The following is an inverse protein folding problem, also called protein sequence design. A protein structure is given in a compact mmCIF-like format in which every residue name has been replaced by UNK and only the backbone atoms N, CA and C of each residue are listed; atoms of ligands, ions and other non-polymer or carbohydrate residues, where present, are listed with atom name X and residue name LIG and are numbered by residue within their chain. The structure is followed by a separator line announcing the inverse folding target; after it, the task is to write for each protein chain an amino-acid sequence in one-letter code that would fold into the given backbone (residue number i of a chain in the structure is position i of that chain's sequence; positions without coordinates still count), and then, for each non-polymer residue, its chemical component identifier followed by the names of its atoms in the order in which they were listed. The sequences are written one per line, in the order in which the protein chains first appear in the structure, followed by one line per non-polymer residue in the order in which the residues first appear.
data_IF_383852664293
#
_entry.id   IF_383852664293
#
_cell.length_a   1.000
_cell.length_b   1.000
_cell.length_c   1.000
_cell.angle_alpha   90.00
_cell.angle_beta   90.00
_cell.angle_gamma   90.00
#
_symmetry.space_group_name_H-M   'P 1'
#
loop_
_entity.id
_entity.type
_entity.pdbx_description
1 polymer ?
#
# COMPACT_ATOMS: atom_id res chain seq x y z
N UNK A 1 -16.34 -37.72 0.97
CA UNK A 1 -16.02 -35.84 0.15
C UNK A 1 -15.80 -35.49 0.84
N UNK A 2 -14.59 -35.40 1.64
CA UNK A 2 -14.19 -34.55 2.60
C UNK A 2 -12.56 -34.06 2.16
N UNK A 3 -12.25 -33.34 2.47
CA UNK A 3 -10.71 -32.17 2.35
C UNK A 3 -10.53 -31.82 0.91
N UNK A 4 -10.99 -31.25 0.42
CA UNK A 4 -10.34 -30.26 -0.82
C UNK A 4 -9.91 -28.99 -0.68
N UNK A 5 -9.80 -28.31 0.56
CA UNK A 5 -9.80 -26.98 0.91
C UNK A 5 -7.62 -27.28 1.08
N UNK A 6 -7.01 -26.79 0.57
CA UNK A 6 -5.60 -26.50 1.46
C UNK A 6 -5.43 -26.05 2.84
N UNK A 7 -4.71 -27.49 3.64
CA UNK A 7 -4.56 -27.74 4.87
C UNK A 7 -3.68 -26.22 4.79
N UNK A 8 -4.10 -24.92 5.88
CA UNK A 8 -2.97 -23.85 5.84
C UNK A 8 -2.20 -24.38 6.25
N UNK A 9 -0.90 -23.97 5.94
CA UNK A 9 1.04 -24.19 6.44
C UNK A 9 1.01 -24.11 7.92
N UNK A 10 1.44 -24.90 8.61
CA UNK A 10 1.93 -24.39 9.88
C UNK A 10 2.65 -22.97 9.91
N UNK A 11 2.19 -22.22 10.69
CA UNK A 11 3.09 -20.73 11.17
C UNK A 11 4.37 -21.25 11.39
N UNK A 12 5.15 -20.65 10.96
CA UNK A 12 6.87 -20.69 11.08
C UNK A 12 7.41 -19.77 12.40
N UNK A 13 8.15 -20.36 13.23
CA UNK A 13 8.47 -19.41 14.36
C UNK A 13 9.68 -19.12 14.33
N UNK A 14 10.63 -18.52 14.13
CA UNK A 14 11.92 -18.42 14.40
C UNK A 14 12.20 -17.88 16.15
N UNK A 15 13.37 -18.92 16.58
CA UNK A 15 13.61 -18.87 18.24
C UNK A 15 14.95 -18.14 17.91
N UNK A 16 15.51 -17.28 18.42
CA UNK A 16 17.13 -16.75 18.48
C UNK A 16 17.17 -16.52 20.21
N UNK A 17 18.37 -17.67 20.73
CA UNK A 17 18.43 -17.70 21.90
C UNK A 17 20.42 -18.40 21.64
N UNK A 18 21.23 -18.04 22.70
CA UNK A 18 22.68 -17.77 22.23
C UNK A 18 22.88 -19.19 23.47
N UNK A 19 21.42 -19.71 23.89
CA UNK A 19 21.25 -20.93 25.29
C UNK A 19 21.18 -21.86 24.68
N UNK A 20 21.22 -23.03 24.04
CA UNK A 20 20.85 -24.22 23.18
C UNK A 20 19.74 -24.35 23.81
N UNK A 21 19.80 -24.58 25.54
CA UNK A 21 19.34 -25.27 26.52
C UNK A 21 17.77 -24.43 26.38
N UNK A 22 17.87 -23.16 26.30
CA UNK A 22 16.49 -22.01 25.86
C UNK A 22 16.11 -22.25 24.54
N UNK A 23 16.54 -22.22 23.74
CA UNK A 23 16.07 -22.47 21.93
C UNK A 23 15.37 -23.45 22.04
N UNK A 24 16.01 -24.64 22.25
CA UNK A 24 15.48 -25.68 22.23
C UNK A 24 14.34 -26.03 23.34
N UNK A 25 14.03 -25.70 24.35
CA UNK A 25 12.61 -26.05 25.31
C UNK A 25 11.49 -25.09 24.60
N UNK A 26 12.02 -23.69 23.79
CA UNK A 26 11.29 -22.95 23.94
C UNK A 26 10.53 -23.89 22.43
N UNK A 27 11.76 -24.35 21.15
CA UNK A 27 11.05 -25.25 19.88
C UNK A 27 10.52 -26.19 20.32
N UNK A 28 10.67 -27.10 21.51
CA UNK A 28 9.88 -27.98 21.39
C UNK A 28 8.00 -27.62 22.02
N UNK A 29 8.40 -26.34 23.08
CA UNK A 29 7.04 -26.21 23.39
C UNK A 29 5.96 -25.65 22.25
N UNK A 30 6.99 -25.18 21.33
CA UNK A 30 5.95 -24.35 20.25
C UNK A 30 5.48 -25.29 19.50
N UNK A 31 6.41 -26.61 18.54
CA UNK A 31 6.25 -28.07 17.90
C UNK A 31 5.25 -28.63 18.59
N UNK A 32 4.89 -28.49 19.71
CA UNK A 32 3.91 -29.95 20.24
C UNK A 32 2.25 -28.97 20.22
N UNK A 33 2.90 -27.68 19.95
CA UNK A 33 1.62 -26.84 19.42
C UNK A 33 0.77 -26.78 18.06
N UNK A 34 1.91 -27.34 17.43
CA UNK A 34 1.71 -27.34 15.47
C UNK A 34 2.52 -26.63 14.76
N UNK A 35 3.37 -25.79 15.29
CA UNK A 35 4.18 -24.81 14.75
C UNK A 35 5.16 -25.07 14.22
N UNK A 36 5.70 -24.48 13.36
CA UNK A 36 7.03 -24.87 12.60
C UNK A 36 8.20 -23.77 13.02
N UNK A 37 8.72 -24.51 13.90
CA UNK A 37 9.75 -24.25 14.71
C UNK A 37 11.14 -23.84 13.93
N UNK A 38 12.14 -23.17 14.01
CA UNK A 38 13.74 -22.60 13.79
C UNK A 38 14.34 -22.17 14.33
N UNK A 39 15.53 -22.57 14.62
CA UNK A 39 16.09 -21.80 16.14
C UNK A 39 17.56 -21.64 15.29
N UNK A 40 17.99 -20.64 15.81
CA UNK A 40 19.08 -19.38 15.57
C UNK A 40 20.13 -19.35 16.96
N UNK A 41 21.13 -19.31 17.14
CA UNK A 41 22.04 -19.46 18.16
C UNK A 41 22.42 -17.38 18.52
N UNK A 42 22.12 -17.11 17.60
CA UNK A 42 22.75 -15.33 17.07
C UNK A 42 22.11 -14.81 16.02
N UNK A 43 21.98 -13.55 16.06
CA UNK A 43 21.62 -12.54 14.99
C UNK A 43 22.11 -12.58 13.51
N UNK A 44 23.25 -12.92 13.48
CA UNK A 44 23.51 -12.99 12.32
C UNK A 44 23.14 -14.70 11.61
N UNK A 45 22.71 -15.71 12.26
CA UNK A 45 22.05 -17.12 11.88
C UNK A 45 20.76 -16.57 11.54
N UNK A 46 19.96 -15.77 12.82
CA UNK A 46 19.05 -15.59 12.47
C UNK A 46 18.33 -14.86 11.08
N UNK A 47 19.13 -13.74 10.98
CA UNK A 47 19.36 -12.99 9.41
C UNK A 47 19.36 -13.84 7.95
N UNK A 48 20.04 -14.74 8.39
CA UNK A 48 20.52 -15.74 7.38
C UNK A 48 19.20 -16.68 7.46
N UNK A 49 18.80 -17.48 8.24
CA UNK A 49 17.35 -17.70 7.88
C UNK A 49 15.97 -16.74 7.72
N UNK A 50 16.03 -15.56 8.34
CA UNK A 50 14.93 -14.72 7.24
C UNK A 50 15.28 -14.74 6.24
N UNK A 51 16.49 -14.58 5.38
CA UNK A 51 16.45 -14.44 4.24
C UNK A 51 16.25 -15.66 2.79
N UNK A 52 16.37 -16.71 3.80
CA UNK A 52 16.14 -18.00 3.64
C UNK A 52 14.67 -18.20 3.37
N UNK A 53 14.01 -18.25 4.18
CA UNK A 53 12.39 -18.21 4.20
C UNK A 53 11.99 -17.52 5.49
N UNK A 54 10.92 -16.40 5.11
CA UNK A 54 10.69 -15.34 5.98
C UNK A 54 9.21 -16.30 6.97
N UNK A 55 10.13 -15.96 8.83
CA UNK A 55 9.14 -16.47 9.76
C UNK A 55 7.51 -15.56 9.47
N UNK A 56 6.74 -16.04 10.42
CA UNK A 56 5.57 -15.68 10.53
C UNK A 56 5.56 -14.94 11.89
N UNK A 57 6.07 -15.22 13.06
CA UNK A 57 6.30 -14.64 14.29
C UNK A 57 8.30 -14.91 14.82
N UNK A 58 8.99 -14.08 15.51
CA UNK A 58 10.52 -14.13 16.03
C UNK A 58 10.09 -13.94 17.28
N UNK A 59 10.84 -14.46 17.99
CA UNK A 59 11.63 -14.67 19.69
C UNK A 59 12.82 -14.42 19.20
N UNK A 60 13.15 -13.54 20.46
CA UNK A 60 14.66 -13.44 20.23
C UNK A 60 15.00 -13.12 21.51
N UNK A 61 15.98 -13.68 22.19
CA UNK A 61 16.70 -13.06 23.40
C UNK A 61 17.16 -11.68 23.16
N UNK A 62 17.14 -10.65 24.02
CA UNK A 62 17.95 -9.01 24.23
C UNK A 62 19.41 -9.13 24.25
N UNK A 63 19.92 -10.10 25.03
CA UNK A 63 21.69 -10.32 25.59
C UNK A 63 22.15 -11.47 24.74
N UNK A 64 22.65 -11.26 23.04
CA UNK A 64 23.54 -12.12 22.62
C UNK A 64 24.69 -11.84 22.44
N UNK A 65 25.60 -12.61 21.62
CA UNK A 65 26.98 -12.54 21.62
C UNK A 65 26.79 -11.42 19.89
N UNK A 66 27.62 -10.85 20.01
CA UNK A 66 27.56 -9.48 18.46
C UNK A 66 26.28 -8.64 18.56
N UNK A 67 25.61 -8.78 17.52
CA UNK A 67 24.60 -7.87 17.40
C UNK A 67 23.33 -8.34 18.58
N UNK A 68 23.21 -7.56 19.34
CA UNK A 68 21.72 -7.66 20.27
C UNK A 68 20.74 -7.84 19.55
N UNK A 69 19.98 -8.49 20.91
CA UNK A 69 18.10 -8.54 20.29
C UNK A 69 17.43 -7.11 19.86
N UNK A 70 17.80 -6.25 20.36
CA UNK A 70 17.46 -4.90 20.12
C UNK A 70 17.62 -4.25 18.57
N UNK A 71 19.14 -4.68 18.52
CA UNK A 71 19.48 -4.18 17.12
C UNK A 71 18.87 -5.31 15.77
N UNK A 72 18.97 -6.27 16.48
CA UNK A 72 17.94 -7.02 15.02
C UNK A 72 16.87 -6.69 15.03
N UNK A 73 16.19 -6.84 15.86
CA UNK A 73 14.83 -6.11 15.95
C UNK A 73 14.77 -5.05 14.83
N UNK A 74 15.65 -3.80 15.10
CA UNK A 74 15.75 -2.48 14.40
C UNK A 74 15.84 -3.21 12.87
N UNK A 75 17.01 -3.40 12.83
CA UNK A 75 17.13 -3.73 11.06
C UNK A 75 15.89 -4.54 10.73
N UNK A 76 15.41 -5.53 11.19
CA UNK A 76 14.40 -5.59 10.35
C UNK A 76 13.26 -5.05 9.99
N UNK A 77 12.71 -3.92 11.01
CA UNK A 77 11.80 -3.45 11.46
C UNK A 77 11.64 -1.67 10.79
N UNK A 78 12.94 -1.72 9.79
CA UNK A 78 13.60 -0.89 9.55
C UNK A 78 13.74 -1.26 7.66
N UNK A 79 13.38 -2.52 7.57
CA UNK A 79 13.05 -3.25 5.99
C UNK A 79 11.70 -3.39 5.93
N UNK A 80 11.62 -2.94 4.89
CA UNK A 80 9.59 -2.94 4.49
C UNK A 80 9.34 -4.39 3.85
N UNK A 81 10.43 -5.51 3.49
CA UNK A 81 9.92 -7.04 3.54
C UNK A 81 9.90 -7.39 4.57
N UNK A 82 10.45 -7.10 6.26
CA UNK A 82 9.82 -7.45 7.15
C UNK A 82 9.56 -6.97 8.32
N UNK A 83 9.53 -5.70 7.98
CA UNK A 83 8.84 -5.00 9.12
C UNK A 83 7.75 -5.17 9.72
N UNK A 84 6.87 -6.08 8.80
CA UNK A 84 5.24 -6.48 9.42
C UNK A 84 5.75 -7.83 10.06
N UNK A 85 6.70 -8.42 10.00
CA UNK A 85 7.14 -9.56 10.91
C UNK A 85 6.65 -9.19 12.41
N UNK A 86 5.91 -10.12 13.21
CA UNK A 86 5.84 -9.66 15.08
C UNK A 86 7.07 -9.90 15.24
N UNK A 87 7.75 -9.20 16.58
CA UNK A 87 9.47 -9.66 16.75
C UNK A 87 8.87 -9.73 18.51
N UNK A 88 9.10 -10.24 19.50
CA UNK A 88 9.55 -10.47 20.89
C UNK A 88 10.08 -10.87 21.48
N UNK A 89 10.63 -9.56 22.10
CA UNK A 89 12.09 -9.86 22.71
C UNK A 89 11.71 -10.46 24.26
N UNK A 90 12.82 -11.34 24.70
CA UNK A 90 12.85 -12.01 25.29
C UNK A 90 14.31 -11.50 26.26
N UNK A 91 13.71 -10.78 27.67
CA UNK A 91 14.76 -10.46 28.49
C UNK A 91 14.75 -10.90 30.27
N UNK A 92 15.80 -10.96 30.53
CA UNK A 92 16.09 -11.21 31.64
C UNK A 92 16.00 -10.10 32.63
N UNK A 93 15.48 -8.44 32.05
CA UNK A 93 16.09 -7.81 32.58
C UNK A 93 14.56 -6.52 33.22
N UNK A 94 14.83 -7.11 34.61
CA UNK A 94 13.19 -5.93 34.75
C UNK A 94 13.09 -4.90 34.86
N UNK A 95 13.97 -4.17 34.40
CA UNK A 95 14.33 -2.35 34.68
C UNK A 95 13.27 -1.87 33.69
N UNK A 96 12.40 -0.92 33.50
CA UNK A 96 11.88 -0.06 32.59
C UNK A 96 12.94 0.53 32.17
N UNK A 97 13.94 1.18 31.70
CA UNK A 97 14.75 1.09 30.67
C UNK A 97 14.80 0.70 29.57
N UNK A 98 14.95 -0.98 29.57
CA UNK A 98 15.16 -2.08 28.67
C UNK A 98 13.53 -2.01 28.02
N UNK A 99 12.66 -1.79 28.64
CA UNK A 99 11.02 -2.28 27.95
C UNK A 99 10.98 -0.77 26.90
N UNK A 100 11.45 0.54 27.34
CA UNK A 100 11.88 1.44 26.35
C UNK A 100 12.82 1.49 25.23
N UNK A 101 13.79 0.67 25.53
CA UNK A 101 14.71 0.51 24.09
C UNK A 101 14.15 -0.42 23.69
N UNK A 102 13.35 -1.58 23.97
CA UNK A 102 13.03 -2.33 23.13
C UNK A 102 12.27 -1.61 22.14
N UNK A 103 10.53 -0.98 22.77
CA UNK A 103 9.75 0.23 22.25
C UNK A 103 10.48 0.54 21.03
N UNK A 104 11.58 1.29 21.48
CA UNK A 104 12.28 2.29 20.34
C UNK A 104 13.24 1.04 19.02
N UNK A 105 13.63 0.08 19.75
CA UNK A 105 13.66 -1.05 18.54
C UNK A 105 12.62 -1.56 17.57
N UNK A 106 11.15 -0.73 18.09
CA UNK A 106 10.18 -1.39 17.45
C UNK A 106 9.56 -3.00 17.38
N UNK A 107 10.06 -3.22 18.64
CA UNK A 107 9.31 -4.48 19.63
C UNK A 107 7.82 -4.66 19.54
N UNK A 108 7.02 -5.79 19.17
CA UNK A 108 5.64 -5.57 19.14
C UNK A 108 4.97 -6.60 20.83
N UNK A 109 6.07 -7.34 20.93
CA UNK A 109 5.67 -7.26 22.76
C UNK A 109 7.24 -7.88 23.37
N UNK A 110 7.07 -8.37 24.37
CA UNK A 110 8.05 -8.45 25.54
C UNK A 110 7.77 -9.90 26.18
N UNK A 111 8.97 -10.36 26.51
CA UNK A 111 8.65 -11.91 27.44
C UNK A 111 10.32 -11.56 28.83
N UNK A 112 9.16 -11.82 29.75
CA UNK A 112 9.90 -12.04 31.45
C UNK A 112 11.06 -13.19 31.61
N UNK A 113 12.33 -13.52 31.09
CA UNK A 113 13.11 -14.79 31.87
C UNK A 113 13.06 -14.62 33.45
N UNK A 114 12.37 -16.10 33.80
CA UNK A 114 12.25 -17.36 33.61
C UNK A 114 11.29 -16.78 32.16
N UNK A 115 10.95 -17.98 31.18
CA UNK A 115 9.49 -17.58 30.58
C UNK A 115 8.83 -19.17 30.75
N UNK A 116 7.65 -18.44 30.92
CA UNK A 116 6.90 -19.42 31.54
C UNK A 116 5.94 -19.78 30.14
N UNK A 117 5.84 -20.94 29.98
CA UNK A 117 4.91 -21.87 28.98
C UNK A 117 3.94 -21.16 28.83
N UNK A 118 2.82 -21.38 29.77
CA UNK A 118 1.24 -20.61 28.95
C UNK A 118 1.78 -19.13 28.70
N UNK A 119 2.18 -17.92 29.19
CA UNK A 119 2.49 -17.17 28.83
C UNK A 119 3.20 -16.85 27.18
N UNK A 120 3.95 -17.55 26.99
CA UNK A 120 4.66 -17.52 25.19
C UNK A 120 3.73 -17.72 24.79
N UNK A 121 2.99 -19.18 24.46
CA UNK A 121 1.55 -19.99 24.01
C UNK A 121 0.94 -18.75 24.02
N UNK A 122 0.33 -18.09 24.53
CA UNK A 122 -1.26 -16.84 24.58
C UNK A 122 -0.50 -15.88 23.80
N UNK A 123 0.72 -15.51 23.95
CA UNK A 123 1.61 -13.92 22.98
C UNK A 123 1.94 -14.60 21.38
N UNK A 124 2.28 -15.82 21.82
CA UNK A 124 2.18 -15.79 20.17
C UNK A 124 1.06 -16.51 19.75
N UNK A 125 0.12 -16.95 20.23
CA UNK A 125 -1.06 -17.13 19.60
C UNK A 125 -1.71 -15.85 19.34
N UNK A 126 -1.67 -14.87 20.26
CA UNK A 126 -1.89 -13.67 19.83
C UNK A 126 -1.67 -12.83 18.57
N UNK A 127 -0.21 -12.62 18.78
CA UNK A 127 0.64 -11.90 17.62
C UNK A 127 0.68 -12.55 16.48
N UNK A 128 0.16 -13.94 16.08
CA UNK A 128 0.36 -14.76 14.96
C UNK A 128 -1.11 -14.40 14.38
N UNK A 129 -2.13 -14.00 15.06
CA UNK A 129 -3.51 -14.27 14.50
C UNK A 129 -3.76 -12.65 14.86
N UNK A 130 -3.27 -11.88 15.40
CA UNK A 130 -2.75 -10.08 14.25
C UNK A 130 -1.81 -10.22 13.22
N UNK A 131 -0.93 -11.43 12.66
CA UNK A 131 -0.11 -11.08 11.50
C UNK A 131 -1.05 -11.83 10.65
N UNK A 132 -1.54 -12.46 10.74
CA UNK A 132 -2.61 -13.26 9.93
C UNK A 132 -3.63 -12.14 9.27
N UNK A 133 -4.49 -10.99 10.22
CA UNK A 133 -5.43 -10.11 9.89
C UNK A 133 -4.56 -9.47 8.82
N UNK A 134 -3.32 -8.96 9.03
CA UNK A 134 -2.62 -7.89 8.78
C UNK A 134 -2.31 -8.71 6.92
N UNK A 135 -2.18 -9.90 6.57
CA UNK A 135 -2.01 -10.29 5.64
C UNK A 135 -2.90 -10.52 4.81
N UNK A 136 -3.90 -10.91 5.34
CA UNK A 136 -5.57 -10.98 4.77
C UNK A 136 -5.91 -9.32 4.14
N UNK A 137 -5.46 -8.44 5.42
CA UNK A 137 -5.78 -7.16 4.26
C UNK A 137 -4.33 -6.59 3.25
N UNK A 138 -3.36 -6.95 3.33
CA UNK A 138 -2.39 -6.84 2.05
C UNK A 138 -2.84 -7.27 0.96
N UNK A 139 -3.30 -8.40 1.14
CA UNK A 139 -4.04 -9.86 -0.16
C UNK A 139 -5.47 -8.64 -0.63
N UNK A 140 -5.66 -8.37 0.11
CA UNK A 140 -7.26 -7.95 -0.37
C UNK A 140 -6.59 -6.48 -1.19
N UNK A 141 -5.71 -5.56 -0.94
CA UNK A 141 -5.23 -4.20 -1.41
C UNK A 141 -4.75 -4.72 -2.42
N UNK A 142 -3.95 -5.89 -2.37
CA UNK A 142 -3.16 -6.43 -3.39
C UNK A 142 -4.19 -6.49 -4.81
N UNK A 143 -5.73 -7.28 -4.27
CA UNK A 143 -6.05 -8.10 -5.34
C UNK A 143 -6.43 -6.71 -5.86
N UNK A 144 -7.24 -5.74 -5.29
CA UNK A 144 -8.26 -4.24 -6.06
C UNK A 144 -6.65 -3.36 -6.88
N UNK A 145 -5.51 -3.24 -6.23
CA UNK A 145 -5.08 -3.07 -7.36
C UNK A 145 -4.86 -3.64 -8.85
N UNK A 146 -4.44 -5.14 -8.26
CA UNK A 146 -5.05 -5.98 -9.41
C UNK A 146 -5.86 -6.29 -10.79
N UNK A 147 -6.69 -5.75 -10.09
CA UNK A 147 -8.11 -5.71 -10.81
C UNK A 147 -7.58 -4.69 -11.84
N UNK A 148 -7.50 -3.12 -10.89
CA UNK A 148 -7.21 -2.08 -11.94
C UNK A 148 -6.25 -2.41 -13.12
N UNK A 149 -5.36 -3.15 -12.70
CA UNK A 149 -4.17 -2.78 -13.33
C UNK A 149 -4.54 -4.44 -14.78
N UNK A 150 -5.64 -5.14 -14.77
CA UNK A 150 -6.12 -5.43 -15.75
C UNK A 150 -7.03 -4.93 -16.48
N UNK A 151 -8.04 -3.87 -15.98
CA UNK A 151 -8.65 -3.00 -17.04
C UNK A 151 -7.92 -2.39 -17.43
N UNK A 152 -6.42 -1.57 -16.63
CA UNK A 152 -5.23 -0.58 -17.95
C UNK A 152 -4.80 -1.31 -18.45
N UNK A 153 -4.54 -2.84 -18.42
CA UNK A 153 -4.08 -3.57 -19.58
C UNK A 153 -4.93 -3.91 -20.65
N UNK A 154 -5.95 -3.51 -20.78
CA UNK A 154 -7.00 -3.30 -21.87
C UNK A 154 -7.02 -2.33 -23.14
N UNK A 155 -6.28 -1.11 -22.73
CA UNK A 155 -6.17 -0.07 -22.81
C UNK A 155 -4.61 0.14 -23.19
N UNK A 156 -3.97 0.12 -24.23
CA UNK A 156 -2.80 0.22 -24.76
C UNK A 156 -2.05 1.23 -24.59
N UNK A 157 -2.30 2.63 -24.18
CA UNK A 157 -1.90 3.66 -24.07
C UNK A 157 -1.44 4.05 -22.26
N UNK A 158 -2.43 2.92 -21.23
CA UNK A 158 -1.41 3.08 -20.55
C UNK A 158 -0.67 2.78 -19.60
N UNK A 159 0.13 1.50 -19.94
CA UNK A 159 0.99 1.02 -19.55
C UNK A 159 1.50 1.40 -17.86
N UNK A 160 1.48 1.21 -17.19
CA UNK A 160 1.95 1.22 -15.59
C UNK A 160 1.59 3.07 -15.01
N UNK A 161 0.38 3.69 -15.97
CA UNK A 161 -0.29 4.66 -15.70
C UNK A 161 -0.89 4.56 -14.22
N UNK A 162 -1.32 3.34 -13.74
CA UNK A 162 -1.92 3.18 -12.60
C UNK A 162 -0.91 3.06 -11.57
N UNK A 163 -0.08 2.66 -11.23
CA UNK A 163 1.42 2.76 -10.14
C UNK A 163 1.35 4.14 -10.45
N UNK A 164 2.30 5.16 -11.59
CA UNK A 164 2.59 6.02 -11.48
C UNK A 164 1.60 7.52 -10.46
N UNK A 165 0.08 6.76 -11.18
CA UNK A 165 -0.70 8.15 -10.00
C UNK A 165 -1.35 7.10 -9.10
N UNK A 166 -1.23 6.30 -8.75
CA UNK A 166 -1.09 6.00 -6.72
C UNK A 166 -0.01 6.71 -6.65
N UNK A 167 1.45 6.38 -6.70
CA UNK A 167 2.37 7.05 -5.96
C UNK A 167 2.20 8.67 -5.89
N UNK A 168 2.05 9.39 -7.29
CA UNK A 168 1.89 10.71 -6.86
C UNK A 168 0.93 11.58 -6.21
N UNK A 169 -0.44 10.83 -6.98
CA UNK A 169 -1.46 11.33 -5.85
C UNK A 169 -1.26 10.78 -4.06
N UNK A 170 -0.17 10.17 -4.12
CA UNK A 170 -0.24 9.96 -2.92
C UNK A 170 0.73 11.12 -2.18
N UNK A 171 2.10 11.49 -2.99
CA UNK A 171 3.05 12.51 -2.44
C UNK A 171 2.13 13.84 -2.78
N UNK A 172 1.68 14.09 -3.17
CA UNK A 172 0.79 15.08 -3.38
C UNK A 172 -0.01 15.32 -1.85
N UNK A 173 -1.18 13.89 -1.72
CA UNK A 173 -1.76 14.17 -0.21
C UNK A 173 -0.93 14.05 0.47
N UNK A 174 0.29 13.67 0.87
CA UNK A 174 1.74 14.52 1.98
C UNK A 174 1.84 15.52 1.76
N UNK A 175 2.23 16.01 0.67
CA UNK A 175 2.54 17.67 0.96
C UNK A 175 1.51 18.35 1.01
N UNK A 176 0.13 18.01 1.01
CA UNK A 176 -0.94 18.93 1.55
C UNK A 176 -1.17 18.81 2.50
N UNK A 177 -0.25 17.45 3.38
CA UNK A 177 -0.62 17.56 4.68
C UNK A 177 -2.11 16.86 5.26
N UNK A 178 -2.80 15.99 4.07
CA UNK A 178 -3.34 15.04 4.36
C UNK A 178 -3.62 13.99 5.07
N UNK A 179 -4.48 13.72 5.96
CA UNK A 179 -4.51 12.58 6.89
C UNK A 179 -4.04 10.75 6.12
N UNK A 180 -3.49 10.05 6.80
CA UNK A 180 -3.61 8.69 6.54
C UNK A 180 -4.65 8.07 5.45
N UNK A 181 -5.63 7.94 5.84
CA UNK A 181 -6.93 7.58 5.33
C UNK A 181 -7.05 7.98 3.98
N UNK A 182 -6.87 9.64 3.56
CA UNK A 182 -7.17 9.69 2.66
C UNK A 182 -6.02 9.78 1.68
N UNK A 183 -4.22 9.33 2.20
CA UNK A 183 -3.87 8.95 1.18
C UNK A 183 -3.72 7.41 0.62
N UNK A 184 -4.10 6.78 1.67
CA UNK A 184 -4.84 5.30 1.74
C UNK A 184 -5.37 5.40 0.16
N UNK A 185 -6.66 6.31 0.40
CA UNK A 185 -7.74 6.81 -0.84
C UNK A 185 -6.92 6.69 -2.21
N UNK A 186 -5.93 7.68 -1.92
CA UNK A 186 -5.57 8.43 -3.27
C UNK A 186 -4.57 7.67 -3.98
N UNK A 187 -4.44 6.56 -3.05
CA UNK A 187 -3.19 4.73 -3.70
C UNK A 187 -4.07 4.14 -4.38
N UNK A 188 -5.20 3.91 -3.77
CA UNK A 188 -6.49 3.50 -4.67
C UNK A 188 -6.85 3.25 -5.35
N UNK A 189 -7.19 4.90 -5.19
CA UNK A 189 -8.30 5.49 -6.38
C UNK A 189 -7.28 6.12 -7.71
N UNK A 190 -5.51 5.83 -7.44
CA UNK A 190 -4.66 5.93 -8.63
C UNK A 190 -5.18 4.09 -9.48
N UNK A 191 -5.45 3.46 -9.01
CA UNK A 191 -5.27 1.77 -9.52
C UNK A 191 -6.84 1.75 -10.07
N UNK A 192 -7.89 2.48 -9.32
CA UNK A 192 -9.06 2.09 -9.46
C UNK A 192 -10.23 3.17 -10.25
N UNK A 193 -9.80 4.40 -10.39
CA UNK A 193 -10.28 5.53 -10.93
C UNK A 193 -11.34 5.05 -12.09
N UNK A 194 -10.44 4.14 -13.63
CA UNK A 194 -10.82 3.58 -14.37
C UNK A 194 -11.40 2.26 -14.60
N UNK A 195 -11.72 1.81 -13.35
CA UNK A 195 -11.88 0.07 -13.23
C UNK A 195 -13.36 0.00 -13.98
N UNK A 196 -14.34 1.30 -13.94
CA UNK A 196 -15.73 0.84 -14.63
C UNK A 196 -15.44 0.93 -16.50
N UNK A 197 -14.26 1.15 -17.01
CA UNK A 197 -13.44 0.95 -18.76
C UNK A 197 -14.05 -0.48 -18.86
N UNK A 198 -14.22 -1.21 -17.55
CA UNK A 198 -14.29 -2.91 -18.15
C UNK A 198 -15.69 -3.41 -18.82
N UNK A 199 -16.87 -2.25 -18.18
CA UNK A 199 -17.70 -2.35 -19.15
C UNK A 199 -17.94 -1.52 -20.74
N UNK A 200 -16.70 -0.58 -20.87
CA UNK A 200 -16.46 -0.61 -22.55
C UNK A 200 -16.22 -1.59 -23.49
N UNK A 201 -17.11 -1.57 -24.47
CA UNK A 201 -16.64 -2.19 -25.67
C UNK A 201 -15.52 -2.11 -25.84
N UNK A 202 -14.61 -3.15 -26.46
CA UNK A 202 -13.01 -3.42 -27.28
C UNK A 202 -13.24 -1.93 -28.33
N UNK A 203 -14.25 -1.94 -28.90
CA UNK A 203 -14.47 -1.00 -30.13
C UNK A 203 -14.51 0.10 -30.01
N UNK A 204 -14.91 0.59 -28.90
CA UNK A 204 -15.08 1.89 -28.74
C UNK A 204 -13.40 2.30 -27.65
N UNK A 205 -13.06 1.20 -26.63
CA UNK A 205 -11.97 1.32 -26.07
C UNK A 205 -10.70 1.65 -26.65
N UNK A 206 -10.50 0.49 -27.85
CA UNK A 206 -9.09 0.68 -28.66
C UNK A 206 -9.16 1.55 -29.48
N UNK A 207 -10.45 2.11 -29.83
CA UNK A 207 -10.51 3.10 -31.11
C UNK A 207 -9.29 4.21 -31.25
N UNK A 208 -8.81 3.93 -32.84
CA UNK A 208 -7.60 5.10 -32.97
C UNK A 208 -8.28 5.65 -34.09
N UNK A 209 -9.05 6.50 -33.92
CA UNK A 209 -9.71 7.33 -34.34
C UNK A 209 -10.82 8.54 -33.33
N UNK A 210 -11.06 9.68 -33.30
CA UNK A 210 -12.39 10.41 -32.42
C UNK A 210 -13.24 8.96 -32.33
N UNK A 211 -13.49 9.17 -31.33
CA UNK A 211 -14.94 9.39 -31.00
C UNK A 211 -16.01 9.62 -31.32
N UNK A 212 -17.39 9.10 -31.68
CA UNK A 212 -18.55 9.70 -31.93
C UNK A 212 -19.36 10.14 -31.02
N UNK A 213 -20.26 10.79 -31.06
CA UNK A 213 -21.14 11.12 -29.77
C UNK A 213 -21.38 10.46 -28.94
N UNK A 214 -22.19 9.13 -29.90
CA UNK A 214 -22.69 8.08 -28.80
C UNK A 214 -21.93 7.26 -28.45
N UNK A 215 -20.25 7.04 -29.22
CA UNK A 215 -19.53 5.96 -28.58
C UNK A 215 -18.72 7.14 -27.17
N UNK A 216 -19.40 8.42 -27.06
CA UNK A 216 -18.51 9.11 -26.04
C UNK A 216 -19.76 9.33 -25.15
N UNK A 217 -20.86 8.94 -25.17
CA UNK A 217 -21.80 8.88 -24.60
C UNK A 217 -21.72 7.69 -23.55
N UNK A 218 -21.35 6.48 -24.19
CA UNK A 218 -21.08 5.34 -23.38
C UNK A 218 -19.71 5.59 -22.81
N UNK A 219 -18.96 6.16 -22.95
CA UNK A 219 -17.46 6.30 -22.17
C UNK A 219 -17.76 6.84 -21.52
N UNK A 220 -18.11 8.22 -21.28
CA UNK A 220 -18.88 8.60 -20.32
C UNK A 220 -19.23 7.70 -18.63
N UNK A 221 -19.99 6.85 -19.33
CA UNK A 221 -20.25 5.88 -18.42
C UNK A 221 -19.36 5.39 -17.21
N UNK A 222 -18.16 5.32 -17.61
CA UNK A 222 -17.60 4.27 -16.64
C UNK A 222 -16.93 4.88 -15.94
N UNK A 223 -17.48 6.33 -15.19
CA UNK A 223 -17.11 7.00 -13.53
C UNK A 223 -17.95 6.42 -12.79
N UNK A 224 -19.79 6.41 -13.39
CA UNK A 224 -20.64 5.73 -12.68
C UNK A 224 -20.83 4.09 -12.38
N UNK A 225 -20.43 3.49 -13.78
CA UNK A 225 -19.42 2.28 -13.67
C UNK A 225 -18.52 1.54 -12.74
N UNK A 226 -17.70 2.66 -12.36
CA UNK A 226 -16.74 2.24 -11.40
C UNK A 226 -17.10 2.39 -10.45
N UNK A 227 -17.87 3.39 -9.59
CA UNK A 227 -18.66 3.59 -8.14
C UNK A 227 -19.79 2.63 -8.14
N UNK A 228 -20.86 2.03 -9.07
CA UNK A 228 -21.28 0.94 -8.84
C UNK A 228 -20.35 -0.54 -8.32
N UNK A 229 -19.73 -0.74 -8.74
CA UNK A 229 -18.91 -2.17 -8.81
C UNK A 229 -18.21 -1.94 -7.68
N UNK A 230 -17.79 -1.06 -6.91
CA UNK A 230 -16.81 -0.68 -6.16
C UNK A 230 -17.77 -0.24 -4.64
N UNK A 231 -18.47 0.02 -4.47
CA UNK A 231 -19.98 0.43 -4.07
C UNK A 231 -20.29 -0.41 -2.75
N UNK A 232 -20.14 -1.88 -3.10
CA UNK A 232 -20.62 -2.50 -1.82
C UNK A 232 -19.24 -3.14 -0.73
N UNK A 233 -18.23 -2.58 -1.38
CA UNK A 233 -16.77 -2.66 -0.39
C UNK A 233 -16.84 -1.31 0.72
N UNK A 234 -17.09 -1.53 1.81
CA UNK A 234 -17.02 -0.46 2.90
C UNK A 234 -15.49 0.46 3.14
N UNK A 235 -14.16 -0.80 2.86
CA UNK A 235 -13.39 -0.23 2.65
C UNK A 235 -12.89 0.98 1.80
N UNK A 236 -13.71 1.01 0.52
CA UNK A 236 -13.29 1.83 -0.64
C UNK A 236 -14.15 3.60 -0.36
N UNK A 237 -14.87 3.19 0.68
CA UNK A 237 -15.76 4.86 1.34
C UNK A 237 -15.28 6.33 0.51
N UNK A 238 -14.04 6.33 0.88
CA UNK A 238 -12.97 7.27 0.83
C UNK A 238 -12.66 7.30 -0.67
N UNK A 239 -12.62 5.96 -1.42
CA UNK A 239 -12.04 5.95 -2.96
C UNK A 239 -13.65 6.52 -3.69
N UNK A 240 -15.01 6.04 -4.18
CA UNK A 240 -15.64 6.36 -4.20
C UNK A 240 -16.05 7.66 -5.17
N UNK A 241 -15.79 8.41 -3.90
CA UNK A 241 -15.79 9.96 -5.03
C UNK A 241 -14.58 10.35 -6.08
N UNK A 242 -13.55 9.10 -5.46
CA UNK A 242 -12.32 9.47 -6.97
C UNK A 242 -12.91 8.96 -8.12
N UNK A 243 -13.68 7.49 -7.93
CA UNK A 243 -13.84 7.35 -9.60
C UNK A 243 -15.21 7.62 -9.54
N UNK A 244 -16.04 8.51 -9.27
CA UNK A 244 -16.82 8.91 -9.81
C UNK A 244 -16.71 10.24 -10.52
N UNK A 245 -15.63 11.02 -9.55
CA UNK A 245 -15.76 12.67 -9.99
C UNK A 245 -14.35 12.90 -10.41
N UNK A 246 -13.40 12.18 -10.76
CA UNK A 246 -11.83 12.06 -11.62
C UNK A 246 -12.14 12.87 -13.07
N UNK A 247 -13.36 12.85 -13.83
CA UNK A 247 -13.46 13.76 -14.95
C UNK A 247 -14.17 14.86 -14.38
N UNK A 248 -14.50 15.00 -13.49
CA UNK A 248 -15.45 16.70 -13.35
C UNK A 248 -14.10 18.23 -13.50
N UNK A 249 -15.09 18.81 -14.07
CA UNK A 249 -14.24 20.19 -14.36
C UNK A 249 -14.62 21.22 -13.10
N UNK A 250 -13.44 22.56 -13.05
CA UNK A 250 -13.73 23.32 -11.70
C UNK A 250 -15.12 24.32 -12.69
N UNK A 251 -15.14 24.17 -13.64
CA UNK A 251 -16.05 24.85 -14.94
C UNK A 251 -17.56 24.79 -14.79
N UNK A 252 -17.42 22.92 -14.24
CA UNK A 252 -18.54 22.07 -14.58
C UNK A 252 -18.70 21.87 -15.69
N UNK A 253 -17.96 22.05 -16.76
CA UNK A 253 -18.20 21.44 -18.12
C UNK A 253 -17.41 19.56 -18.06
N UNK A 254 -17.32 19.41 -16.96
CA UNK A 254 -16.78 17.39 -16.79
C UNK A 254 -18.23 17.27 -16.66
N UNK A 255 -17.59 15.65 -16.54
CA UNK A 255 -19.02 14.80 -16.16
C UNK A 255 -18.41 13.40 -15.24
N UNK A 256 -19.73 12.48 -14.22
CA UNK A 256 -21.18 12.39 -14.77
C UNK A 256 -22.02 13.54 -14.70
N UNK A 257 -21.91 14.27 -13.04
CA UNK A 257 -22.64 15.32 -12.59
C UNK A 257 -22.73 16.41 -12.67
N UNK A 258 -21.59 16.91 -13.46
CA UNK A 258 -21.27 18.68 -14.12
C UNK A 258 -20.67 19.02 -12.51
N UNK A 259 -19.82 18.94 -11.59
CA UNK A 259 -19.76 19.81 -10.65
C UNK A 259 -19.06 20.77 -10.54
N UNK A 260 -19.34 22.05 -9.79
CA UNK A 260 -18.28 23.30 -10.12
C UNK A 260 -17.56 23.70 -9.05
N UNK A 261 -16.44 24.03 -8.90
CA UNK A 261 -15.58 24.40 -8.12
C UNK A 261 -15.00 23.68 -6.91
N UNK A 262 -15.68 23.97 -5.67
CA UNK A 262 -15.48 23.02 -4.65
C UNK A 262 -16.57 22.27 -4.26
N UNK A 263 -17.98 22.28 -5.10
CA UNK A 263 -18.77 20.61 -5.11
C UNK A 263 -18.13 19.64 -5.14
N UNK A 264 -17.05 19.60 -6.00
CA UNK A 264 -16.07 18.51 -6.25
C UNK A 264 -15.24 18.13 -5.32
N UNK A 265 -15.45 17.00 -4.64
CA UNK A 265 -14.38 16.42 -3.40
C UNK A 265 -13.00 16.84 -3.57
N UNK A 266 -12.50 16.58 -2.73
CA UNK A 266 -10.63 17.41 -2.24
C UNK A 266 -10.22 15.93 -2.82
N UNK A 267 -10.12 15.20 -2.73
CA UNK A 267 -9.66 13.85 -3.41
C UNK A 267 -9.97 13.52 -4.93
N UNK A 268 -11.23 13.94 -5.55
CA UNK A 268 -10.84 13.73 -7.39
C UNK A 268 -10.24 14.76 -7.61
N UNK A 269 -9.89 15.70 -7.20
CA UNK A 269 -9.30 17.09 -7.50
C UNK A 269 -7.71 16.49 -7.45
N UNK A 270 -7.34 16.05 -6.49
CA UNK A 270 -5.80 15.92 -6.39
C UNK A 270 -5.42 14.51 -7.71
N UNK A 271 -6.20 14.00 -7.28
CA UNK A 271 -5.99 12.78 -8.36
C UNK A 271 -5.75 13.24 -9.63
N UNK A 272 -6.79 14.11 -10.00
CA UNK A 272 -7.03 15.11 -11.39
C UNK A 272 -5.76 15.48 -11.95
N UNK A 273 -5.30 16.53 -10.97
CA UNK A 273 -4.31 16.72 -11.30
C UNK A 273 -2.89 15.99 -11.52
N UNK A 274 -2.70 14.76 -10.57
CA UNK A 274 -1.81 14.16 -11.15
C UNK A 274 -1.97 13.32 -12.16
N UNK A 275 -3.14 13.25 -13.01
CA UNK A 275 -3.55 11.91 -14.20
C UNK A 275 -3.40 13.12 -15.48
N UNK A 276 -3.75 14.16 -15.07
CA UNK A 276 -3.45 15.61 -16.21
C UNK A 276 -2.20 15.20 -16.66
N UNK A 277 -1.43 15.57 -15.68
CA UNK A 277 -0.10 15.93 -15.89
C UNK A 277 0.76 14.53 -16.22
N UNK A 278 0.23 13.25 -15.92
CA UNK A 278 0.50 11.99 -16.35
C UNK A 278 0.37 11.46 -17.76
N UNK A 279 -1.16 11.78 -18.13
CA UNK A 279 -1.82 11.87 -19.68
C UNK A 279 -0.65 13.06 -20.56
N UNK A 280 -0.56 14.06 -20.03
CA UNK A 280 0.70 15.18 -20.85
C UNK A 280 1.94 14.48 -21.02
N UNK A 281 2.26 13.56 -19.93
CA UNK A 281 3.97 13.35 -19.94
C UNK A 281 4.07 11.87 -20.51
N UNK A 282 3.26 10.90 -20.87
CA UNK A 282 3.03 9.73 -21.88
C UNK A 282 2.98 9.61 -23.02
N UNK A 283 3.92 9.30 -23.52
CA UNK A 283 3.56 9.23 -25.24
C UNK A 283 1.91 8.21 -25.62
N UNK A 284 1.14 9.08 -26.57
CA UNK A 284 0.16 8.36 -27.34
C UNK A 284 0.15 8.23 -28.67
N UNK A 285 -0.99 7.13 -29.20
CA UNK A 285 -0.52 7.05 -30.63
C UNK A 285 -0.52 8.40 -31.55
N UNK A 286 -1.08 9.24 -31.04
CA UNK A 286 -1.11 10.62 -31.76
C UNK A 286 -0.69 11.76 -31.00
N UNK A 287 -0.03 11.84 -30.10
CA UNK A 287 0.81 12.51 -29.75
C UNK A 287 2.11 12.36 -29.25
N UNK A 288 3.24 13.09 -28.98
CA UNK A 288 4.52 12.74 -28.27
C UNK A 288 4.72 13.44 -27.17
N UNK A 289 5.38 12.86 -26.09
CA UNK A 289 5.25 13.16 -24.49
C UNK A 289 5.88 15.05 -24.47
N UNK A 290 5.00 15.64 -23.73
CA UNK A 290 5.32 17.29 -23.47
C UNK A 290 6.54 17.12 -22.58
N UNK A 291 7.05 18.22 -22.93
CA UNK A 291 8.86 18.13 -21.66
C UNK A 291 7.45 18.63 -20.15
N UNK A 292 8.49 18.42 -19.21
CA UNK A 292 7.96 19.04 -17.85
C UNK A 292 7.64 20.54 -17.67
N UNK A 293 8.11 20.93 -18.54
CA UNK A 293 8.35 23.06 -18.44
C UNK A 293 6.52 22.95 -19.28
N UNK A 294 6.83 22.61 -20.75
CA UNK A 294 5.00 22.72 -21.32
C UNK A 294 4.27 21.94 -20.38
N UNK A 295 4.46 20.82 -20.24
CA UNK A 295 3.32 20.25 -19.57
C UNK A 295 2.65 21.21 -18.10
N UNK A 296 3.81 21.52 -17.25
CA UNK A 296 3.28 22.54 -16.39
C UNK A 296 2.67 24.28 -16.94
N UNK A 297 3.63 24.42 -17.98
CA UNK A 297 2.84 25.53 -18.85
C UNK A 297 0.85 25.33 -19.33
N UNK A 298 1.02 24.56 -19.63
CA UNK A 298 -0.25 23.97 -20.13
C UNK A 298 -1.34 23.95 -19.34
N UNK A 299 -0.92 22.87 -18.01
CA UNK A 299 -1.62 23.09 -16.87
C UNK A 299 -2.16 24.54 -16.28
N UNK A 300 -1.40 25.27 -16.17
CA UNK A 300 -1.19 26.17 -15.37
C UNK A 300 -2.18 26.86 -15.99
N UNK A 301 -2.07 27.49 -17.63
CA UNK A 301 -3.06 27.79 -18.30
C UNK A 301 -4.71 27.34 -18.76
N UNK A 302 -4.62 25.99 -18.31
CA UNK A 302 -6.13 25.40 -18.03
C UNK A 302 -6.55 26.12 -16.92
N UNK A 303 -5.90 25.94 -15.62
CA UNK A 303 -5.97 26.13 -14.59
C UNK A 303 -6.54 27.84 -14.07
N UNK A 304 -5.98 28.51 -14.79
CA UNK A 304 -6.86 30.29 -15.19
C UNK A 304 -7.81 30.35 -15.76
N UNK A 305 -8.38 29.01 -16.95
CA UNK A 305 -9.11 29.18 -17.58
C UNK A 305 -10.53 28.56 -16.45
N UNK A 306 -10.40 28.04 -15.63
CA UNK A 306 -11.23 27.11 -14.75
C UNK A 306 -10.96 25.53 -15.03
N UNK A 307 -10.75 24.75 -15.79
CA UNK A 307 -10.94 23.83 -15.93
C UNK A 307 -10.30 22.82 -14.67
N UNK A 308 -9.18 23.13 -14.00
CA UNK A 308 -8.70 22.66 -12.82
C UNK A 308 -8.23 23.44 -11.93
N UNK A 309 -8.51 23.05 -10.45
CA UNK A 309 -7.73 23.92 -9.11
C UNK A 309 -6.45 24.21 -8.98
N UNK A 310 -6.60 25.83 -9.19
CA UNK A 310 -5.22 26.65 -9.46
C UNK A 310 -4.57 26.09 -8.57
N UNK A 311 -4.82 26.43 -6.85
CA UNK A 311 -4.09 25.68 -5.95
C UNK A 311 -3.85 24.61 -5.97
N UNK A 312 -4.31 23.52 -6.04
CA UNK A 312 -4.00 21.98 -6.36
C UNK A 312 -2.66 22.21 -8.04
N UNK A 313 -3.00 22.63 -8.76
CA UNK A 313 -2.03 23.06 -9.93
C UNK A 313 -0.68 23.04 -9.34
N UNK A 314 -0.69 24.93 -8.54
CA UNK A 314 0.56 25.06 -7.87
C UNK A 314 1.39 24.40 -7.35
N UNK A 315 0.18 23.86 -5.91
CA UNK A 315 1.31 22.81 -5.28
C UNK A 315 1.83 21.50 -5.77
N UNK A 316 1.33 21.05 -6.61
CA UNK A 316 1.62 20.03 -7.52
C UNK A 316 2.96 20.12 -8.05
N UNK A 317 3.52 21.48 -8.61
CA UNK A 317 4.29 21.47 -9.71
C UNK A 317 5.72 22.38 -8.85
N UNK A 318 4.83 22.80 -7.79
CA UNK A 318 5.88 23.31 -6.16
C UNK A 318 6.64 22.18 -6.00
N UNK A 319 5.37 20.91 -5.32
CA UNK A 319 6.27 19.64 -4.54
C UNK A 319 7.39 19.17 -5.74
N UNK A 320 6.92 18.88 -7.10
CA UNK A 320 7.40 18.20 -8.00
C UNK A 320 8.96 19.18 -8.64
N UNK A 321 9.43 20.22 -8.12
CA UNK A 321 10.37 21.30 -8.00
C UNK A 321 11.09 20.96 -6.64
N UNK A 322 10.52 20.54 -5.50
CA UNK A 322 11.68 20.15 -4.02
C UNK A 322 12.17 19.00 -5.06
N UNK A 323 11.38 18.26 -5.40
CA UNK A 323 11.95 16.39 -5.11
C UNK A 323 12.80 16.72 -6.50
N UNK A 324 13.02 17.59 -7.67
CA UNK A 324 14.04 17.83 -8.78
C UNK A 324 15.16 18.26 -7.78
N UNK A 325 15.23 18.99 -6.77
CA UNK A 325 16.36 19.58 -6.15
C UNK A 325 17.56 18.95 -4.94
N UNK A 326 16.75 17.69 -5.10
CA UNK A 326 16.91 16.55 -3.51
C UNK A 326 18.03 15.23 -4.18
N UNK A 327 16.88 15.07 -5.91
CA UNK A 327 17.48 13.83 -6.60
C UNK A 327 18.86 14.41 -7.27
#
# INVERSE_FOLDING_TARGET
MGDLLPRRRAPRILVVDDQPSIAGLMSQLLSMRGYDVTTASNAEQAEAEVHRQLPDLILSDVMMPGKSGYEFCRSLKENPATRLIPFVLITGLSDSSDKVHGIEAGADDFLNKPVLAEELIARVKSLLRLKEFTDELETADSVLCTLGLIVEGRDPYTEGHCERLSVRAADLGRHLGMDEDSIIALKRGGYLHDLGKIAVPDEILKKGSDLTPEEWAVMKLHPITGENICKPLHSLRLVLPIIRHHHEHSDGSGYPDGLIGSEIPVLPRVLQVVDVYDALRTARSYKAPLTHELAAQTMREEAARGLWDAELVAEYFYMLEQQRQVA
#
